data_IF_019685472580
#
_entry.id   IF_019685472580
#
_cell.length_a   1.000
_cell.length_b   1.000
_cell.length_c   1.000
_cell.angle_alpha   90.00
_cell.angle_beta   90.00
_cell.angle_gamma   90.00
#
_symmetry.space_group_name_H-M   'P 1'
#
loop_
_entity.id
_entity.type
_entity.pdbx_description
1 polymer ?
#
# COMPACT_ATOMS: atom_id res chain seq x y z
N UNK A 1 21.63 -2.41 -27.38
CA UNK A 1 21.37 -2.80 -28.55
C UNK A 1 19.62 -2.65 -29.01
N UNK A 2 18.87 -2.41 -29.51
CA UNK A 2 17.55 -2.43 -29.79
C UNK A 2 17.09 -3.51 -29.66
N UNK A 3 16.47 -4.59 -28.78
CA UNK A 3 15.90 -5.97 -28.99
C UNK A 3 14.78 -5.39 -30.24
N UNK A 4 14.61 -6.06 -31.33
CA UNK A 4 14.04 -6.05 -32.62
C UNK A 4 12.26 -6.30 -31.91
N UNK A 5 12.24 -7.04 -30.91
CA UNK A 5 11.25 -7.58 -30.38
C UNK A 5 10.44 -7.19 -28.93
N UNK A 6 8.91 -6.49 -29.25
CA UNK A 6 8.61 -5.82 -28.07
C UNK A 6 8.52 -7.15 -26.75
N UNK A 7 8.74 -6.57 -25.90
CA UNK A 7 8.78 -7.47 -24.32
C UNK A 7 7.37 -7.08 -23.70
N UNK A 8 6.23 -7.95 -23.67
CA UNK A 8 5.24 -7.33 -23.05
C UNK A 8 5.13 -7.93 -21.46
N UNK A 9 4.89 -7.53 -20.10
CA UNK A 9 4.27 -8.15 -18.81
C UNK A 9 2.94 -8.20 -18.83
N UNK A 10 2.68 -9.41 -18.25
CA UNK A 10 1.56 -9.38 -17.45
C UNK A 10 1.76 -9.76 -16.32
N UNK A 11 0.70 -8.70 -15.65
CA UNK A 11 1.03 -8.55 -14.09
C UNK A 11 0.47 -8.87 -13.43
N UNK A 12 0.46 -9.72 -12.08
CA UNK A 12 -0.31 -10.33 -11.58
C UNK A 12 0.61 -10.21 -9.92
N UNK A 13 -0.23 -9.56 -8.65
CA UNK A 13 0.20 -8.84 -7.57
C UNK A 13 0.04 -10.20 -6.39
N UNK A 14 0.83 -10.14 -5.56
CA UNK A 14 1.09 -11.57 -4.55
C UNK A 14 0.50 -11.42 -3.16
N UNK A 15 0.15 -9.59 -2.45
CA UNK A 15 0.17 -9.85 -1.36
C UNK A 15 -1.39 -10.28 -0.92
N UNK A 16 -1.68 -9.43 0.43
CA UNK A 16 -2.94 -9.92 0.78
C UNK A 16 -2.83 -8.76 1.98
N UNK A 17 -4.45 -8.95 1.86
CA UNK A 17 -5.11 -8.03 3.36
C UNK A 17 -5.08 -8.18 4.54
N UNK A 18 -4.74 -7.64 5.50
CA UNK A 18 -4.24 -7.72 7.22
C UNK A 18 -5.76 -7.80 7.49
N UNK A 19 -6.36 -8.80 7.21
CA UNK A 19 -8.17 -8.58 8.18
C UNK A 19 -8.08 -10.09 8.77
N UNK A 20 -8.12 -10.19 10.44
CA UNK A 20 -7.97 -11.14 11.07
C UNK A 20 -9.65 -11.60 11.05
N UNK A 21 -10.92 -10.53 11.01
CA UNK A 21 -12.16 -10.67 10.91
C UNK A 21 -12.34 -12.20 9.63
N UNK A 22 -11.95 -11.85 8.83
CA UNK A 22 -11.82 -12.43 7.38
C UNK A 22 -11.91 -14.02 7.73
N UNK A 23 -13.29 -14.38 7.19
CA UNK A 23 -13.12 -16.13 6.88
C UNK A 23 -12.49 -16.99 7.15
N UNK A 24 -11.52 -16.55 6.19
CA UNK A 24 -10.53 -17.60 5.25
C UNK A 24 -9.11 -16.73 5.49
N UNK A 25 -9.10 -15.88 6.51
CA UNK A 25 -7.83 -15.34 7.03
C UNK A 25 -6.50 -16.03 7.31
N UNK A 26 -5.36 -16.06 7.09
CA UNK A 26 -4.22 -17.15 7.40
C UNK A 26 -4.57 -16.98 9.23
N UNK A 27 -4.45 -17.86 9.95
CA UNK A 27 -4.32 -18.15 11.06
C UNK A 27 -3.01 -17.12 12.30
N UNK A 28 -1.79 -17.28 11.07
CA UNK A 28 -0.86 -16.72 11.40
C UNK A 28 -0.39 -15.28 11.03
N UNK A 29 -0.61 -14.68 9.77
CA UNK A 29 -0.49 -13.71 9.12
C UNK A 29 -1.66 -13.07 8.97
N UNK A 30 -2.79 -13.81 9.72
CA UNK A 30 -3.95 -12.53 9.53
C UNK A 30 -4.15 -12.03 8.42
N UNK A 31 -3.54 -12.63 7.20
CA UNK A 31 -3.90 -12.48 5.94
C UNK A 31 -4.79 -12.88 5.07
N UNK A 32 -5.60 -12.22 4.54
CA UNK A 32 -6.77 -12.72 3.48
C UNK A 32 -6.93 -11.83 2.10
N UNK A 33 -7.11 -12.86 1.00
CA UNK A 33 -6.79 -12.34 -0.27
C UNK A 33 -8.35 -11.47 -0.64
N UNK A 34 -8.79 -10.49 0.12
CA UNK A 34 -9.86 -9.79 -0.60
C UNK A 34 -9.71 -8.83 -1.44
N UNK A 35 -8.79 -8.40 -1.72
CA UNK A 35 -9.04 -7.01 -2.95
C UNK A 35 -8.82 -7.74 -4.31
N UNK A 36 -8.61 -9.27 -4.49
CA UNK A 36 -8.62 -10.11 -5.67
C UNK A 36 -7.60 -10.13 -6.33
N UNK A 37 -6.21 -10.06 -5.61
CA UNK A 37 -5.23 -10.53 -6.47
C UNK A 37 -5.20 -11.61 -6.47
N UNK A 38 -5.94 -13.03 -6.07
CA UNK A 38 -5.92 -14.72 -6.28
C UNK A 38 -6.82 -14.86 -7.38
N UNK A 39 -7.44 -13.45 -8.05
CA UNK A 39 -8.51 -13.94 -9.26
C UNK A 39 -7.38 -13.61 -10.03
N UNK A 40 -6.76 -12.41 -9.80
CA UNK A 40 -5.77 -11.41 -10.43
C UNK A 40 -4.73 -12.49 -11.23
N UNK A 41 -4.06 -13.34 -10.31
CA UNK A 41 -3.28 -14.17 -10.64
C UNK A 41 -3.69 -15.37 -11.12
N UNK A 42 -4.73 -16.00 -10.73
CA UNK A 42 -5.70 -16.77 -11.50
C UNK A 42 -5.69 -16.88 -13.40
N UNK A 43 -5.68 -15.64 -13.72
CA UNK A 43 -6.67 -14.72 -14.97
C UNK A 43 -4.98 -14.74 -15.59
N UNK A 44 -3.72 -14.69 -14.50
CA UNK A 44 -2.31 -14.36 -15.65
C UNK A 44 -1.97 -15.88 -15.46
N UNK A 45 -2.02 -16.87 -14.78
CA UNK A 45 -1.61 -18.21 -15.19
C UNK A 45 -2.34 -18.81 -16.11
N UNK A 46 -3.94 -18.34 -16.08
CA UNK A 46 -4.54 -18.97 -17.37
C UNK A 46 -4.45 -18.48 -18.46
N UNK A 47 -3.89 -17.09 -19.01
CA UNK A 47 -3.27 -16.50 -19.98
C UNK A 47 -1.94 -16.78 -20.61
N UNK A 48 -0.84 -17.32 -18.99
CA UNK A 48 0.24 -18.21 -19.61
C UNK A 48 0.05 -19.44 -20.46
N UNK A 49 -1.08 -20.19 -19.84
CA UNK A 49 -1.50 -22.01 -20.35
C UNK A 49 -1.63 -21.61 -21.96
N UNK A 50 -2.33 -20.60 -22.31
CA UNK A 50 -2.63 -20.08 -23.49
C UNK A 50 -1.80 -19.71 -24.28
N UNK A 51 -0.99 -19.11 -23.84
CA UNK A 51 0.23 -18.45 -24.91
C UNK A 51 0.80 -19.53 -24.81
N UNK A 52 1.11 -20.73 -24.22
CA UNK A 52 2.23 -21.62 -24.24
C UNK A 52 2.11 -22.53 -25.55
N UNK A 53 0.25 -22.55 -25.87
CA UNK A 53 0.00 -23.43 -26.52
C UNK A 53 0.42 -23.53 -27.82
N UNK A 54 1.50 -24.18 -28.56
CA UNK A 54 2.02 -24.34 -29.53
C UNK A 54 1.46 -23.36 -30.94
N UNK A 55 -0.02 -23.56 -31.19
CA UNK A 55 -0.44 -22.79 -32.17
C UNK A 55 -0.61 -21.10 -31.77
N UNK A 56 -0.94 -20.98 -30.49
CA UNK A 56 -0.92 -19.64 -30.87
C UNK A 56 1.11 -18.88 -30.22
N UNK A 57 1.54 -19.83 -29.50
CA UNK A 57 3.06 -19.59 -29.73
C UNK A 57 4.04 -19.03 -30.79
N UNK A 58 3.80 -20.16 -32.21
CA UNK A 58 4.37 -19.72 -33.47
C UNK A 58 3.93 -18.48 -34.31
N UNK A 59 2.73 -17.79 -33.82
CA UNK A 59 2.61 -16.70 -34.38
C UNK A 59 2.97 -14.96 -33.45
N UNK A 60 3.13 -15.36 -32.28
CA UNK A 60 3.43 -14.30 -31.79
C UNK A 60 5.21 -14.22 -31.80
N UNK A 61 5.26 -12.74 -31.85
CA UNK A 61 6.46 -12.09 -32.45
C UNK A 61 7.23 -11.17 -31.01
N UNK A 62 7.74 -11.89 -30.18
CA UNK A 62 7.89 -11.06 -29.02
C UNK A 62 7.92 -12.07 -27.90
N UNK A 63 8.06 -11.76 -26.75
CA UNK A 63 8.15 -11.86 -25.52
C UNK A 63 7.08 -11.72 -24.47
N UNK A 64 6.53 -12.76 -23.51
CA UNK A 64 5.53 -12.02 -22.79
C UNK A 64 6.28 -12.79 -21.48
N UNK A 65 6.30 -11.88 -20.16
CA UNK A 65 7.17 -11.96 -19.36
C UNK A 65 5.60 -12.29 -18.19
N UNK A 66 5.70 -12.84 -17.79
CA UNK A 66 4.57 -13.16 -16.34
C UNK A 66 5.91 -12.53 -14.92
N UNK A 67 4.76 -11.54 -14.91
CA UNK A 67 5.61 -10.71 -13.53
C UNK A 67 4.78 -10.72 -12.44
N UNK A 68 5.26 -11.31 -11.42
CA UNK A 68 4.60 -11.64 -10.10
C UNK A 68 4.94 -10.22 -9.45
N UNK A 69 4.38 -9.16 -8.32
CA UNK A 69 4.70 -8.16 -7.79
C UNK A 69 4.08 -8.35 -6.72
N UNK A 70 5.67 -8.27 -5.39
CA UNK A 70 5.11 -8.15 -3.97
C UNK A 70 4.70 -6.69 -3.30
N UNK A 71 3.53 -6.65 -2.11
CA UNK A 71 3.48 -5.81 -1.80
C UNK A 71 3.02 -4.36 -2.60
N UNK A 72 1.63 -4.58 -3.33
CA UNK A 72 1.34 -3.71 -4.41
C UNK A 72 0.05 -2.55 -2.62
N UNK A 73 -0.34 -3.51 -1.99
CA UNK A 73 -1.10 -2.83 -1.05
C UNK A 73 -0.11 -2.30 -0.05
N UNK A 74 -0.40 -1.06 0.36
CA UNK A 74 0.41 -0.16 1.67
C UNK A 74 0.01 -0.26 2.52
N UNK A 75 -0.12 -1.79 2.98
CA UNK A 75 -0.55 -1.83 4.54
C UNK A 75 0.88 -1.54 5.16
N UNK A 76 0.78 -2.13 6.69
CA UNK A 76 2.16 -2.18 7.43
C UNK A 76 3.62 -1.33 7.36
N UNK A 77 2.39 0.21 7.34
CA UNK A 77 3.52 0.86 7.04
C UNK A 77 4.56 1.05 8.14
N UNK A 78 5.01 0.39 9.42
CA UNK A 78 6.00 0.73 10.11
C UNK A 78 6.88 -0.46 9.65
N UNK A 79 6.33 -1.49 9.37
CA UNK A 79 7.56 -3.20 9.35
C UNK A 79 8.19 -2.58 8.05
N UNK A 80 7.90 -1.54 6.55
CA UNK A 80 8.09 -1.37 5.36
C UNK A 80 9.04 -0.23 6.03
N UNK A 81 8.65 0.85 6.42
CA UNK A 81 9.55 1.86 7.13
C UNK A 81 11.18 1.33 7.73
N UNK A 82 11.09 0.33 8.58
CA UNK A 82 11.86 -0.31 9.20
C UNK A 82 12.93 -1.43 8.11
N UNK A 83 12.07 -1.67 7.25
CA UNK A 83 13.09 -2.14 5.82
C UNK A 83 13.99 -0.87 5.31
N UNK A 84 12.78 0.07 5.26
CA UNK A 84 13.99 1.29 4.62
C UNK A 84 14.75 1.82 5.18
N UNK A 85 14.81 1.88 6.20
CA UNK A 85 15.86 2.44 7.50
C UNK A 85 17.19 1.28 7.67
N UNK A 86 16.28 -0.10 7.47
CA UNK A 86 17.47 -0.80 7.14
C UNK A 86 18.20 -1.56 6.01
N UNK A 87 18.46 -0.33 4.94
CA UNK A 87 18.63 0.09 3.63
C UNK A 87 17.91 -1.28 2.55
N UNK A 88 17.42 -2.19 2.85
CA UNK A 88 16.51 -3.16 2.28
C UNK A 88 15.70 -2.35 0.90
N UNK A 89 15.34 -1.67 1.43
CA UNK A 89 14.12 -1.00 0.29
C UNK A 89 14.55 0.74 0.76
N UNK A 90 13.89 0.85 -1.19
CA UNK A 90 13.91 2.46 -0.69
C UNK A 90 12.35 2.58 -0.79
N UNK A 91 11.62 2.62 -1.44
CA UNK A 91 10.19 2.79 -1.69
C UNK A 91 9.22 0.96 -1.32
N UNK A 92 8.21 1.72 -0.76
CA UNK A 92 7.27 0.63 0.11
C UNK A 92 6.41 -0.56 -0.48
N UNK A 93 6.06 0.42 -1.95
CA UNK A 93 5.10 -0.05 -3.11
C UNK A 93 5.91 -1.14 -3.65
N UNK A 94 5.72 -1.94 -4.08
CA UNK A 94 6.29 -3.60 -4.84
C UNK A 94 6.81 -3.00 -6.19
N UNK A 95 5.86 -2.27 -6.68
CA UNK A 95 5.99 -1.82 -8.32
C UNK A 95 7.61 -0.78 -8.39
N UNK A 96 7.16 -0.07 -7.70
CA UNK A 96 8.17 1.23 -7.34
C UNK A 96 9.66 0.95 -6.86
N UNK A 97 9.43 0.02 -6.06
CA UNK A 97 10.95 -0.64 -6.01
C UNK A 97 11.34 -1.58 -6.87
N UNK A 98 10.62 -2.58 -7.58
CA UNK A 98 10.86 -3.18 -8.92
C UNK A 98 10.92 -2.21 -9.90
N UNK A 99 10.91 -1.02 -9.94
CA UNK A 99 11.30 -0.03 -11.31
C UNK A 99 12.23 0.12 -10.74
N UNK A 100 12.76 0.70 -9.58
CA UNK A 100 14.11 1.01 -8.67
C UNK A 100 15.31 0.50 -8.78
N UNK A 101 14.74 -0.56 -9.08
CA UNK A 101 16.26 -1.54 -9.57
C UNK A 101 16.25 -2.18 -10.50
N UNK A 102 15.38 -1.92 -11.29
CA UNK A 102 15.41 -1.77 -13.15
C UNK A 102 14.99 -3.28 -13.34
N UNK A 103 14.08 -4.39 -12.39
CA UNK A 103 13.38 -5.54 -12.91
C UNK A 103 12.35 -4.80 -14.11
N UNK A 104 12.06 -3.72 -14.30
CA UNK A 104 11.18 -3.17 -15.56
C UNK A 104 12.03 -2.84 -17.07
N UNK A 105 13.11 -2.80 -16.81
CA UNK A 105 14.18 -2.20 -17.78
C UNK A 105 14.26 -2.87 -19.31
N UNK A 106 13.64 -4.19 -19.16
CA UNK A 106 13.44 -4.96 -20.67
C UNK A 106 11.83 -4.80 -20.95
N UNK A 107 11.23 -4.32 -20.32
CA UNK A 107 9.30 -4.27 -20.44
C UNK A 107 9.34 -2.98 -21.33
N UNK A 108 8.91 -3.11 -22.69
CA UNK A 108 7.95 -1.88 -23.65
C UNK A 108 6.65 -1.95 -23.48
N UNK A 109 5.85 -2.91 -22.61
CA UNK A 109 4.64 -2.81 -22.11
C UNK A 109 4.04 -3.53 -21.45
N UNK A 110 3.01 -3.17 -20.61
CA UNK A 110 2.44 -3.98 -19.48
C UNK A 110 0.94 -3.81 -19.14
N UNK A 111 0.33 -5.30 -18.71
CA UNK A 111 -1.08 -5.45 -18.83
C UNK A 111 -0.80 -5.48 -17.28
N UNK A 112 -1.49 -4.95 -16.46
CA UNK A 112 -2.38 -5.83 -15.10
C UNK A 112 -4.11 -5.51 -15.22
N UNK A 113 -4.72 -6.34 -14.89
CA UNK A 113 -5.72 -6.67 -14.88
C UNK A 113 -6.26 -6.70 -12.72
N UNK A 114 -7.80 -6.70 -12.78
CA UNK A 114 -8.07 -6.40 -11.12
C UNK A 114 -9.21 -6.35 -11.36
N UNK A 115 -9.91 -6.91 -10.40
CA UNK A 115 -11.43 -7.20 -10.53
C UNK A 115 -11.92 -5.67 -10.07
N UNK A 116 -13.00 -5.56 -10.40
CA UNK A 116 -14.15 -4.28 -10.35
C UNK A 116 -15.48 -4.57 -10.81
N UNK A 117 -16.53 -3.74 -10.15
CA UNK A 117 -17.84 -3.78 -10.16
C UNK A 117 -18.16 -3.62 -11.41
N UNK A 118 -17.64 -3.67 -12.95
CA UNK A 118 -18.13 -3.58 -14.03
C UNK A 118 -17.71 -5.32 -14.80
N UNK A 119 -18.46 -5.45 -15.58
CA UNK A 119 -18.30 -6.50 -16.60
C UNK A 119 -16.46 -6.83 -17.24
N UNK A 120 -16.46 -5.61 -17.73
CA UNK A 120 -15.23 -5.24 -18.51
C UNK A 120 -15.21 -3.41 -18.63
N UNK A 121 -13.43 -3.09 -17.66
CA UNK A 121 -13.45 -1.66 -18.19
C UNK A 121 -11.65 -0.97 -18.28
N UNK A 122 -11.88 -0.50 -19.36
CA UNK A 122 -10.75 0.02 -19.23
C UNK A 122 -10.00 1.11 -18.77
N UNK A 123 -8.83 0.76 -18.26
CA UNK A 123 -8.43 1.64 -16.51
C UNK A 123 -8.64 3.59 -16.84
N UNK A 124 -8.80 4.01 -15.75
CA UNK A 124 -8.61 5.52 -16.33
C UNK A 124 -7.38 6.13 -16.22
N UNK A 125 -7.34 7.34 -17.28
CA UNK A 125 -6.36 7.60 -17.81
C UNK A 125 -5.36 8.54 -16.65
N UNK A 126 -5.96 8.48 -15.29
CA UNK A 126 -5.54 8.21 -13.72
C UNK A 126 -5.29 7.77 -13.13
N UNK A 127 -4.45 7.93 -11.83
CA UNK A 127 -4.50 7.06 -10.41
C UNK A 127 -4.43 8.15 -9.46
N UNK A 128 -5.10 7.86 -8.46
CA UNK A 128 -4.29 8.77 -6.96
C UNK A 128 -3.01 8.01 -6.85
N UNK A 129 -1.97 9.25 -6.21
CA UNK A 129 -0.95 9.03 -5.91
C UNK A 129 -0.95 8.91 -4.46
N UNK A 130 0.42 8.36 -3.70
CA UNK A 130 0.20 8.79 -2.22
C UNK A 130 1.55 8.95 -1.61
N UNK A 131 1.55 9.32 -0.08
CA UNK A 131 2.54 9.70 0.87
C UNK A 131 1.85 9.11 1.77
N UNK A 132 3.16 8.55 2.70
CA UNK A 132 2.65 7.95 3.58
C UNK A 132 3.49 8.43 4.57
N UNK A 133 2.85 9.03 6.14
CA UNK A 133 3.96 9.60 7.09
C UNK A 133 3.11 8.76 8.46
N UNK A 134 4.75 8.77 9.14
CA UNK A 134 4.50 8.56 10.72
C UNK A 134 4.42 10.06 11.47
N UNK A 135 3.28 10.06 12.03
CA UNK A 135 3.52 11.46 12.62
C UNK A 135 3.74 10.95 14.84
N UNK A 136 4.72 11.58 15.35
CA UNK A 136 4.81 11.39 16.58
C UNK A 136 4.88 12.37 17.28
N UNK A 137 3.82 12.42 18.02
CA UNK A 137 3.95 13.41 19.31
C UNK A 137 4.29 13.05 20.51
N UNK A 138 5.20 13.52 21.25
CA UNK A 138 5.91 13.56 22.07
C UNK A 138 5.55 14.22 23.12
N UNK A 139 5.07 13.60 24.71
CA UNK A 139 4.43 14.45 25.82
C UNK A 139 5.48 14.28 26.90
N UNK A 140 4.63 14.40 27.93
CA UNK A 140 5.80 13.63 29.29
C UNK A 140 4.63 13.04 30.09
N UNK A 141 4.71 12.06 30.74
CA UNK A 141 3.74 11.36 31.17
C UNK A 141 4.00 11.65 32.48
N UNK A 142 2.35 11.57 33.51
CA UNK A 142 2.20 12.38 34.53
C UNK A 142 0.81 11.44 35.22
N UNK A 143 0.68 11.56 36.70
CA UNK A 143 -0.39 10.69 37.36
C UNK A 143 -1.72 11.52 36.86
N UNK A 144 -2.53 10.94 35.94
CA UNK A 144 -3.96 12.05 35.32
C UNK A 144 -4.78 13.26 36.51
N UNK A 145 -4.92 11.92 37.75
CA UNK A 145 -5.67 12.30 38.76
C UNK A 145 -4.70 13.60 39.96
N UNK A 146 -3.38 12.87 40.16
CA UNK A 146 -2.94 13.65 41.38
C UNK A 146 -2.00 14.14 40.83
N UNK A 147 -1.15 14.58 39.89
CA UNK A 147 -0.37 15.13 39.44
C UNK A 147 -0.60 15.82 38.08
N UNK A 148 -1.92 16.07 37.59
CA UNK A 148 -1.81 16.28 36.20
C UNK A 148 -1.25 17.61 35.44
N UNK A 149 -0.69 18.52 36.33
CA UNK A 149 -0.11 19.91 35.91
C UNK A 149 1.46 19.82 35.92
N UNK A 150 1.86 18.44 36.11
CA UNK A 150 3.07 17.95 35.28
C UNK A 150 3.55 17.06 34.59
N UNK A 151 2.03 16.79 33.68
CA UNK A 151 2.76 15.81 32.28
C UNK A 151 2.29 17.18 30.89
N UNK A 152 2.18 16.47 30.10
CA UNK A 152 2.44 17.37 28.24
C UNK A 152 1.46 15.73 27.94
N UNK A 153 0.23 16.29 27.47
CA UNK A 153 -0.64 15.27 26.78
C UNK A 153 -0.73 15.29 25.65
N UNK A 154 0.23 13.96 24.60
CA UNK A 154 0.68 14.02 24.04
C UNK A 154 -0.81 13.57 22.86
N UNK A 155 -2.00 12.91 23.50
CA UNK A 155 -3.24 12.79 22.68
C UNK A 155 -3.80 13.92 22.69
N UNK A 156 -3.88 15.05 23.31
CA UNK A 156 -4.85 16.17 23.27
C UNK A 156 -4.09 16.76 22.19
N UNK A 157 -2.69 17.28 21.92
CA UNK A 157 -1.33 17.72 20.58
C UNK A 157 -2.26 16.99 19.68
N UNK A 158 -2.77 15.62 19.25
CA UNK A 158 -2.16 14.89 18.35
C UNK A 158 -4.15 14.73 18.24
N UNK A 159 -4.97 14.86 19.46
CA UNK A 159 -6.33 15.61 18.38
C UNK A 159 -6.79 16.85 17.84
N UNK A 160 -5.96 18.01 18.49
CA UNK A 160 -6.05 18.82 17.68
C UNK A 160 -5.57 19.24 16.84
N UNK A 161 -4.11 18.16 16.25
CA UNK A 161 -3.62 18.41 14.88
C UNK A 161 -4.89 17.22 13.95
N UNK A 162 -5.08 16.48 14.35
CA UNK A 162 -6.46 16.23 13.49
C UNK A 162 -7.25 16.75 13.25
N UNK A 163 -8.23 17.52 14.15
CA UNK A 163 -9.12 18.35 13.62
C UNK A 163 -8.58 19.75 13.03
N UNK A 164 -7.55 19.87 13.34
CA UNK A 164 -6.51 21.15 12.18
C UNK A 164 -6.80 20.67 10.72
N UNK A 165 -6.10 19.76 11.02
CA UNK A 165 -5.82 18.73 9.06
C UNK A 165 -7.85 18.56 8.62
N UNK A 166 -8.36 18.08 9.67
CA UNK A 166 -10.14 17.80 9.06
C UNK A 166 -10.58 19.47 8.89
N UNK A 167 -10.64 20.36 8.66
CA UNK A 167 -10.57 22.25 9.07
C UNK A 167 -10.07 22.62 7.84
N UNK A 168 -8.40 22.19 7.11
CA UNK A 168 -7.50 22.21 6.22
C UNK A 168 -8.47 21.90 4.87
N UNK A 169 -9.12 20.44 5.18
CA UNK A 169 -10.27 20.04 3.90
C UNK A 169 -10.85 20.60 3.31
N UNK A 170 -11.07 21.99 3.62
CA UNK A 170 -11.86 22.65 3.13
C UNK A 170 -11.58 23.71 1.98
N UNK A 171 -10.10 23.79 2.35
CA UNK A 171 -9.39 24.74 1.36
C UNK A 171 -8.71 24.03 0.53
N UNK A 172 -8.85 22.45 0.24
CA UNK A 172 -8.47 21.44 -0.68
C UNK A 172 -8.72 22.03 -2.62
N UNK A 173 -8.21 22.12 -3.40
CA UNK A 173 -9.14 22.53 -4.55
C UNK A 173 -9.54 21.06 -5.50
N UNK A 174 -10.76 20.86 -5.65
CA UNK A 174 -10.95 19.45 -6.26
C UNK A 174 -10.42 18.93 -7.39
N UNK A 175 -9.60 19.37 -7.94
CA UNK A 175 -8.46 19.02 -9.10
C UNK A 175 -7.86 18.57 -8.79
N UNK A 176 -7.29 18.99 -7.73
CA UNK A 176 -5.83 18.25 -7.17
C UNK A 176 -6.46 16.72 -6.40
N UNK A 177 -7.50 16.34 -6.13
CA UNK A 177 -8.20 15.04 -5.60
C UNK A 177 -7.25 14.66 -4.49
N UNK A 178 -6.85 15.69 -3.96
CA UNK A 178 -6.25 15.28 -2.03
C UNK A 178 -7.70 14.72 -1.31
N UNK A 179 -6.72 13.43 -0.69
CA UNK A 179 -7.10 12.52 0.20
C UNK A 179 -6.15 12.56 1.35
N UNK A 180 -6.49 12.25 2.80
CA UNK A 180 -5.77 12.23 3.76
C UNK A 180 -6.50 11.77 4.84
N UNK A 181 -6.22 10.01 5.01
CA UNK A 181 -6.17 9.12 6.21
C UNK A 181 -6.03 9.11 7.35
N UNK A 182 -6.11 9.91 8.22
CA UNK A 182 -5.35 9.16 9.66
C UNK A 182 -5.97 8.26 10.13
N UNK A 183 -4.75 7.24 10.76
CA UNK A 183 -5.47 6.65 12.12
C UNK A 183 -4.63 6.76 13.09
N UNK A 184 -5.05 6.43 14.23
CA UNK A 184 -3.59 6.20 15.69
C UNK A 184 -3.55 5.13 16.02
N UNK A 185 -2.41 4.70 15.91
CA UNK A 185 -1.90 3.81 16.13
C UNK A 185 -1.46 3.43 17.00
N UNK A 186 -1.14 4.18 17.94
CA UNK A 186 -0.50 4.26 19.44
C UNK A 186 -1.33 5.81 20.33
N UNK A 187 -1.96 5.21 20.99
CA UNK A 187 -2.58 6.35 21.67
C UNK A 187 -2.81 6.86 23.20
N UNK A 188 -2.13 6.21 23.54
CA UNK A 188 -1.80 5.85 25.11
C UNK A 188 -1.60 4.60 26.16
N UNK A 189 -1.26 3.63 26.94
CA UNK A 189 -1.29 3.00 27.64
C UNK A 189 -2.35 2.57 28.44
N UNK A 190 -2.72 3.71 29.43
CA UNK A 190 -3.27 3.30 30.50
C UNK A 190 -4.03 4.94 31.26
N UNK A 191 -5.35 4.87 31.22
CA UNK A 191 -6.34 5.91 31.62
C UNK A 191 -5.76 6.56 32.31
N UNK A 192 -5.46 6.21 33.25
CA UNK A 192 -4.62 7.27 34.82
C UNK A 192 -3.06 7.92 34.65
N UNK A 193 -3.01 7.62 33.18
CA UNK A 193 -1.53 8.14 33.07
C UNK A 193 -1.96 9.24 31.49
N UNK A 194 -1.00 10.38 31.98
CA UNK A 194 -1.19 11.13 30.65
C UNK A 194 -0.31 10.63 29.71
N UNK A 195 -0.46 10.60 28.52
CA UNK A 195 0.14 9.96 27.52
C UNK A 195 1.21 10.75 26.73
N UNK A 196 2.34 10.19 27.26
CA UNK A 196 3.48 10.65 26.52
C UNK A 196 4.40 10.41 25.26
N UNK A 197 3.29 9.62 24.35
CA UNK A 197 3.48 9.57 23.05
C UNK A 197 2.06 8.70 22.47
N UNK A 198 1.89 9.80 21.44
CA UNK A 198 0.74 9.16 20.30
C UNK A 198 1.50 9.33 18.81
N UNK A 199 1.17 8.01 18.46
CA UNK A 199 1.52 7.72 16.83
C UNK A 199 0.22 7.47 15.79
N UNK A 200 0.51 8.42 14.80
CA UNK A 200 -0.14 8.75 14.11
C UNK A 200 0.11 8.13 12.60
N UNK A 201 -0.43 7.34 11.89
CA UNK A 201 -0.53 7.05 10.42
C UNK A 201 -1.51 7.33 9.34
N UNK A 202 -1.04 8.42 8.62
CA UNK A 202 -1.59 8.62 7.50
C UNK A 202 -1.15 8.42 5.89
N UNK A 203 -2.28 8.43 5.04
CA UNK A 203 -1.66 8.59 3.59
C UNK A 203 -2.53 9.72 3.02
#
# INVERSE_FOLDING_TARGET
EKKDNVSLALIGELDALRIPEHKYANPETQGAHCCGHHAQLAGVIGAAIALTNPEVKEKLDGQVVLFAVPAEEYGEIEFKNKLTDEGKIKYGGGKCELIRIGAFDDIDLDIVHHIGDKDISVGSNSNNGFVSKVIRYKGVAAHAAGAPHLGVNALNAASLGLSALAYQRETFQDKDHVRVHPIITKGGNLVNVTPDEVIIETL
#
